data_IF_768661038512
#
_entry.id   IF_768661038512
#
_cell.length_a   1.000
_cell.length_b   1.000
_cell.length_c   1.000
_cell.angle_alpha   90.00
_cell.angle_beta   90.00
_cell.angle_gamma   90.00
#
_symmetry.space_group_name_H-M   'P 1'
#
loop_
_entity.id
_entity.type
_entity.pdbx_description
1 polymer ?
#
# COMPACT_ATOMS: atom_id res chain seq x y z
N UNK A 1 24.16 12.28 10.24
CA UNK A 1 23.35 11.52 9.52
C UNK A 1 22.83 11.78 8.58
N UNK A 2 23.00 10.76 7.30
CA UNK A 2 22.73 11.04 6.14
C UNK A 2 21.86 10.40 5.80
N UNK A 3 20.69 10.78 4.69
CA UNK A 3 20.01 9.56 4.04
C UNK A 3 19.29 9.43 2.86
N UNK A 4 19.25 8.05 2.41
CA UNK A 4 19.34 8.05 1.23
C UNK A 4 18.07 6.58 0.77
N UNK A 5 17.85 6.37 -0.57
CA UNK A 5 16.55 5.90 -0.89
C UNK A 5 17.20 5.30 -1.92
N UNK A 6 16.81 4.32 -2.52
CA UNK A 6 16.95 3.19 -3.32
C UNK A 6 15.58 2.61 -4.02
N UNK A 7 15.74 2.59 -5.23
CA UNK A 7 14.13 2.40 -5.90
C UNK A 7 15.36 0.80 -7.12
N UNK A 8 14.24 -0.10 -6.56
CA UNK A 8 14.46 -1.15 -7.72
C UNK A 8 13.30 -2.21 -7.88
N UNK A 9 13.31 -2.78 -9.01
CA UNK A 9 12.35 -3.43 -9.73
C UNK A 9 12.84 -4.98 -9.00
N UNK A 10 11.84 -5.64 -8.31
CA UNK A 10 12.47 -6.77 -7.69
C UNK A 10 12.31 -7.68 -8.73
N UNK A 11 12.98 -8.97 -9.13
CA UNK A 11 12.91 -10.23 -9.79
C UNK A 11 11.60 -11.36 -9.46
N UNK A 12 10.41 -10.69 -9.77
CA UNK A 12 9.61 -11.49 -9.62
C UNK A 12 7.98 -11.45 -10.69
N UNK A 13 7.56 -12.64 -10.57
CA UNK A 13 7.06 -12.97 -12.38
C UNK A 13 6.11 -12.16 -12.16
N UNK A 14 5.37 -10.97 -11.31
CA UNK A 14 4.53 -10.11 -11.78
C UNK A 14 4.86 -8.50 -11.58
N UNK A 15 4.31 -6.97 -12.09
CA UNK A 15 4.76 -6.23 -11.99
C UNK A 15 5.08 -5.78 -10.59
N UNK A 16 6.18 -5.34 -10.10
CA UNK A 16 6.64 -4.81 -8.85
C UNK A 16 7.60 -3.91 -8.51
N UNK A 17 7.57 -2.79 -7.75
CA UNK A 17 8.49 -1.78 -7.50
C UNK A 17 8.76 -1.52 -6.04
N UNK A 18 10.51 -2.06 -5.48
CA UNK A 18 10.73 -1.92 -4.15
C UNK A 18 11.49 -0.23 -4.12
N UNK A 19 11.11 -0.11 -2.70
CA UNK A 19 11.67 1.15 -2.21
C UNK A 19 12.51 0.51 -0.94
N UNK A 20 13.46 1.38 -0.73
CA UNK A 20 14.16 0.63 0.40
C UNK A 20 15.02 2.15 0.87
N UNK A 21 14.75 2.54 1.90
CA UNK A 21 15.15 3.80 2.47
C UNK A 21 15.82 3.48 3.21
N UNK A 22 16.88 4.36 3.59
CA UNK A 22 17.94 3.80 4.71
C UNK A 22 19.10 5.08 4.85
N UNK A 23 19.66 5.01 6.16
CA UNK A 23 20.31 6.40 6.84
C UNK A 23 21.71 5.86 7.04
N UNK A 24 22.59 6.62 6.78
CA UNK A 24 24.40 6.06 7.20
C UNK A 24 24.41 7.36 7.73
N UNK A 25 25.42 6.93 8.98
CA UNK A 25 26.11 7.51 10.10
C UNK A 25 27.90 7.50 9.55
N UNK A 26 28.65 8.83 9.64
CA UNK A 26 30.22 8.15 10.14
C UNK A 26 30.65 8.98 10.98
N UNK A 27 31.40 8.46 11.27
CA UNK A 27 32.43 8.91 12.07
C UNK A 27 33.79 9.69 11.91
N UNK A 28 34.51 10.63 11.72
CA UNK A 28 35.41 10.86 11.19
C UNK A 28 36.45 11.06 12.46
N UNK A 29 38.01 10.76 12.38
CA UNK A 29 38.88 11.13 13.17
C UNK A 29 39.32 12.74 12.92
N UNK A 30 40.50 12.87 13.25
CA UNK A 30 41.42 14.37 13.72
C UNK A 30 41.98 14.87 12.46
N UNK A 31 42.13 13.64 11.34
CA UNK A 31 42.59 13.82 10.07
C UNK A 31 41.49 14.14 9.23
N UNK A 32 40.02 13.47 9.62
CA UNK A 32 39.01 13.72 8.39
C UNK A 32 38.74 12.47 7.99
N UNK A 33 39.51 11.04 8.38
CA UNK A 33 39.50 9.35 7.88
C UNK A 33 38.13 8.80 8.48
N UNK A 34 37.06 8.48 7.79
CA UNK A 34 36.21 7.42 8.75
C UNK A 34 36.39 6.12 9.36
N UNK A 35 36.59 6.48 10.30
CA UNK A 35 37.00 4.92 11.19
C UNK A 35 35.68 4.14 11.93
N UNK A 36 34.29 5.19 11.46
CA UNK A 36 32.99 4.12 11.97
C UNK A 36 32.17 4.31 10.84
N UNK A 37 31.32 3.55 11.01
CA UNK A 37 30.26 3.46 9.41
C UNK A 37 29.12 2.63 9.88
N UNK A 38 28.04 3.65 10.20
CA UNK A 38 26.48 2.84 10.59
C UNK A 38 25.71 3.01 9.52
N UNK A 39 25.08 1.52 9.04
CA UNK A 39 23.75 1.71 8.18
C UNK A 39 22.68 1.29 8.64
N UNK A 40 21.78 2.22 8.79
CA UNK A 40 20.58 1.65 9.83
C UNK A 40 19.17 1.54 8.39
N UNK A 41 18.29 0.70 8.41
CA UNK A 41 17.58 0.89 7.58
C UNK A 41 16.42 1.15 8.05
N UNK A 42 14.95 2.15 7.14
CA UNK A 42 13.80 2.73 7.81
C UNK A 42 12.99 2.18 7.58
N UNK A 43 12.26 1.01 7.79
CA UNK A 43 11.07 0.23 7.80
C UNK A 43 9.99 1.01 8.29
N UNK A 44 9.15 1.97 7.11
CA UNK A 44 7.87 2.46 7.11
C UNK A 44 6.91 1.58 7.07
N UNK A 45 7.22 0.45 6.56
CA UNK A 45 6.34 -0.20 5.91
C UNK A 45 5.50 -0.86 7.70
N UNK A 46 4.98 0.11 8.28
CA UNK A 46 4.11 -0.97 9.41
C UNK A 46 3.21 -1.57 9.01
N UNK A 47 2.67 -2.91 9.05
CA UNK A 47 1.48 -3.39 8.76
C UNK A 47 0.48 -2.91 8.75
N UNK A 48 0.01 -2.83 7.64
CA UNK A 48 -1.64 -1.87 7.88
C UNK A 48 -2.34 -2.55 8.68
N UNK A 49 -2.49 -1.30 9.99
CA UNK A 49 -3.57 -2.22 11.41
C UNK A 49 -4.40 -2.62 10.58
N UNK A 50 -4.34 -4.08 10.61
CA UNK A 50 -5.80 -4.87 10.46
C UNK A 50 -6.98 -3.93 11.00
N UNK A 51 -8.38 -3.51 10.44
CA UNK A 51 -9.24 -3.29 10.97
C UNK A 51 -9.96 -4.18 11.38
N UNK A 52 -10.02 -4.96 12.53
CA UNK A 52 -11.09 -5.61 12.79
C UNK A 52 -12.30 -5.30 12.95
N UNK A 53 -12.98 -5.91 11.84
CA UNK A 53 -14.61 -5.38 11.42
C UNK A 53 -15.44 -5.95 13.44
N UNK A 54 -16.02 -5.54 13.73
CA UNK A 54 -16.89 -5.87 14.38
C UNK A 54 -17.64 -7.01 13.61
N UNK A 55 -18.43 -7.70 14.46
CA UNK A 55 -19.03 -8.89 13.90
C UNK A 55 -20.24 -8.64 13.28
N UNK A 56 -21.33 -7.24 14.05
CA UNK A 56 -21.95 -6.19 13.48
C UNK A 56 -22.13 -5.33 12.29
N UNK A 57 -21.04 -5.01 12.25
CA UNK A 57 -20.67 -4.17 11.25
C UNK A 57 -20.34 -5.40 9.77
N UNK A 58 -20.10 -6.49 9.92
CA UNK A 58 -19.69 -7.54 9.12
C UNK A 58 -21.43 -7.44 8.60
N UNK A 59 -22.21 -8.27 9.82
CA UNK A 59 -23.76 -8.30 8.90
C UNK A 59 -24.93 -7.60 8.42
N UNK A 60 -23.97 -5.92 9.13
CA UNK A 60 -24.68 -5.04 8.40
C UNK A 60 -24.11 -4.96 7.06
N UNK A 61 -23.13 -4.83 6.40
CA UNK A 61 -22.48 -4.80 5.15
C UNK A 61 -23.28 -6.24 4.48
N UNK A 62 -23.17 -7.63 5.08
CA UNK A 62 -23.64 -8.61 4.49
C UNK A 62 -25.41 -8.62 4.68
N UNK A 63 -25.98 -8.07 5.16
CA UNK A 63 -27.21 -7.99 5.40
C UNK A 63 -27.94 -6.76 5.26
N UNK A 64 -27.28 -5.96 4.45
CA UNK A 64 -28.59 -5.00 3.34
C UNK A 64 -29.19 -5.89 2.41
N UNK A 65 -30.21 -5.75 2.27
CA UNK A 65 -30.72 -6.01 1.29
C UNK A 65 -30.78 -5.61 -0.03
N UNK A 66 -29.10 -5.58 -0.57
CA UNK A 66 -29.17 -5.16 -2.57
C UNK A 66 -30.33 -5.48 -3.06
N UNK A 67 -31.18 -5.21 -2.63
CA UNK A 67 -32.84 -5.20 -3.76
C UNK A 67 -32.21 -5.22 -5.25
N UNK A 68 -31.77 -6.52 -5.92
CA UNK A 68 -31.08 -5.97 -7.37
C UNK A 68 -32.72 -5.72 -8.04
N UNK A 69 -32.51 -4.11 -8.18
CA UNK A 69 -34.13 -3.59 -9.33
C UNK A 69 -34.00 -4.73 -10.41
N UNK A 70 -35.29 -5.00 -10.71
CA UNK A 70 -35.42 -6.02 -11.52
C UNK A 70 -35.12 -5.75 -13.23
N UNK A 71 -34.51 -6.10 -13.66
CA UNK A 71 -33.92 -5.42 -14.52
C UNK A 71 -34.63 -5.52 -16.30
N UNK A 72 -36.01 -6.23 -15.73
CA UNK A 72 -36.81 -6.61 -16.80
C UNK A 72 -37.93 -4.86 -17.51
N UNK A 73 -37.85 -3.65 -16.81
CA UNK A 73 -38.25 -2.72 -17.15
C UNK A 73 -37.42 -1.77 -17.97
N UNK A 74 -36.23 -1.98 -18.07
CA UNK A 74 -35.25 -1.29 -19.04
C UNK A 74 -35.14 -1.10 -20.45
N UNK A 75 -36.07 -2.20 -20.74
CA UNK A 75 -35.70 -2.60 -22.27
C UNK A 75 -37.15 -2.06 -23.36
N UNK A 76 -38.41 -1.22 -22.32
CA UNK A 76 -39.25 -0.87 -23.09
C UNK A 76 -38.97 0.45 -23.21
N UNK A 77 -38.05 0.99 -22.68
CA UNK A 77 -37.40 2.62 -22.94
C UNK A 77 -36.93 2.61 -24.21
N UNK A 78 -36.16 1.83 -24.53
CA UNK A 78 -35.16 1.83 -26.04
C UNK A 78 -36.50 1.25 -27.18
N UNK A 79 -37.31 0.87 -26.86
CA UNK A 79 -38.29 0.60 -28.19
C UNK A 79 -39.07 1.64 -28.34
N UNK A 80 -39.50 2.91 -27.87
CA UNK A 80 -40.32 3.73 -28.00
C UNK A 80 -39.87 4.70 -28.86
N UNK A 81 -38.38 4.83 -28.95
CA UNK A 81 -37.88 5.61 -29.51
C UNK A 81 -37.27 5.12 -30.93
N UNK A 82 -38.15 4.77 -31.90
CA UNK A 82 -37.75 4.83 -33.14
C UNK A 82 -39.12 5.34 -33.73
#
# INVERSE_FOLDING_TARGET
>A
MFRWTVHGIPRVPWESRGRFDGTFEYKLDKQGKIYEHRVDNIAFNKPPRFKVMAVEELIQFFGCPQTPGPTYFEIFSFIKRK
#
